data_IF_772057520385
#
_entry.id   IF_772057520385
#
_cell.length_a   1.000
_cell.length_b   1.000
_cell.length_c   1.000
_cell.angle_alpha   90.00
_cell.angle_beta   90.00
_cell.angle_gamma   90.00
#
_symmetry.space_group_name_H-M   'P 1'
#
loop_
_entity.id
_entity.type
_entity.pdbx_description
1 polymer ?
#
# COMPACT_ATOMS: atom_id res chain seq x y z
N UNK A 1 -16.16 33.50 15.25
CA UNK A 1 -17.08 34.41 14.88
C UNK A 1 -17.99 33.07 14.17
N UNK A 2 -19.08 32.76 14.60
CA UNK A 2 -19.88 31.63 13.18
C UNK A 2 -20.00 32.00 12.25
N UNK A 3 -20.17 32.11 11.58
CA UNK A 3 -20.83 32.49 10.57
C UNK A 3 -22.46 31.40 9.66
N UNK A 4 -23.02 32.07 10.74
CA UNK A 4 -24.35 31.56 10.07
C UNK A 4 -24.96 31.86 8.79
N UNK A 5 -25.13 30.60 7.99
CA UNK A 5 -25.54 30.22 7.09
C UNK A 5 -27.02 29.98 6.80
N UNK A 6 -28.35 30.80 6.71
CA UNK A 6 -29.42 31.08 6.59
C UNK A 6 -29.62 31.44 5.91
N UNK A 7 -30.27 30.19 5.02
CA UNK A 7 -30.53 29.79 3.68
C UNK A 7 -32.42 29.72 3.89
N UNK A 8 -33.39 30.13 3.03
CA UNK A 8 -34.62 30.51 3.69
C UNK A 8 -35.90 29.10 3.11
N UNK A 9 -34.93 28.23 2.75
CA UNK A 9 -35.57 26.92 2.00
C UNK A 9 -35.29 25.39 3.33
N UNK A 10 -34.66 25.55 4.14
CA UNK A 10 -34.58 24.68 5.31
C UNK A 10 -33.57 23.04 4.57
N UNK A 11 -33.54 23.52 3.84
CA UNK A 11 -32.39 22.43 2.29
C UNK A 11 -30.89 22.36 3.24
N UNK A 12 -30.27 21.33 3.62
CA UNK A 12 -28.96 21.74 4.40
C UNK A 12 -27.97 21.95 3.45
N UNK A 13 -27.41 23.20 3.72
CA UNK A 13 -26.31 23.62 3.01
C UNK A 13 -24.74 22.97 3.19
N UNK A 14 -24.85 21.67 1.93
CA UNK A 14 -23.64 21.69 1.46
C UNK A 14 -22.72 22.17 1.27
N UNK A 15 -21.86 21.84 1.96
CA UNK A 15 -20.16 22.84 1.34
C UNK A 15 -19.80 21.82 1.14
N UNK A 16 -19.28 21.30 -0.55
CA UNK A 16 -18.35 20.26 -1.05
C UNK A 16 -16.76 20.73 -0.90
N UNK A 17 -16.28 19.62 0.20
CA UNK A 17 -15.10 19.52 -0.13
C UNK A 17 -14.21 19.41 -1.47
N UNK A 18 -13.03 19.99 -2.05
CA UNK A 18 -12.84 19.58 -2.82
C UNK A 18 -11.42 18.81 -2.83
N UNK A 19 -10.88 19.24 -2.23
CA UNK A 19 -9.49 18.49 -2.05
C UNK A 19 -9.26 18.82 -0.34
N UNK A 20 -8.11 17.64 0.03
CA UNK A 20 -7.60 17.40 1.46
C UNK A 20 -6.27 16.70 1.32
N UNK A 21 -5.38 17.35 2.01
CA UNK A 21 -4.24 17.53 1.56
C UNK A 21 -3.71 17.15 2.97
N UNK A 22 -2.94 16.09 3.15
CA UNK A 22 -2.63 15.50 4.68
C UNK A 22 -0.91 15.74 3.91
N UNK A 23 -0.26 16.34 4.97
CA UNK A 23 1.39 15.53 5.37
C UNK A 23 2.04 15.15 6.05
N UNK A 24 2.96 14.30 6.06
CA UNK A 24 3.63 14.07 6.77
C UNK A 24 4.78 15.23 7.87
N UNK A 25 5.48 14.55 8.81
CA UNK A 25 6.27 15.71 9.67
C UNK A 25 7.83 15.83 8.68
N UNK A 26 8.00 14.95 7.27
CA UNK A 26 8.82 15.32 6.58
C UNK A 26 8.96 16.73 5.34
N UNK A 27 6.89 17.20 5.31
CA UNK A 27 6.54 17.56 4.27
C UNK A 27 5.90 16.97 2.94
N UNK A 28 6.23 15.44 2.52
CA UNK A 28 5.51 14.73 2.16
C UNK A 28 4.07 15.13 2.08
N UNK A 29 3.63 15.15 0.58
CA UNK A 29 1.89 14.52 0.57
C UNK A 29 1.43 13.00 0.81
N UNK A 30 0.34 12.72 1.75
CA UNK A 30 -0.16 11.48 1.62
C UNK A 30 -1.35 11.76 0.77
N UNK A 31 -1.50 10.79 -0.44
CA UNK A 31 -2.66 10.89 -0.86
C UNK A 31 -3.91 10.30 -0.14
N UNK A 32 -5.42 11.02 0.38
CA UNK A 32 -5.75 10.98 1.09
C UNK A 32 -7.21 10.20 0.01
N UNK A 33 -8.04 9.70 0.02
CA UNK A 33 -9.27 8.96 -0.67
C UNK A 33 -10.51 9.60 0.31
N UNK A 34 -11.60 10.61 -0.43
CA UNK A 34 -12.66 11.51 -0.09
C UNK A 34 -13.39 10.12 0.18
N UNK A 35 -14.26 9.78 1.31
CA UNK A 35 -15.23 9.08 1.40
C UNK A 35 -14.69 8.01 2.75
N UNK A 36 -13.71 7.85 3.02
CA UNK A 36 -13.46 7.35 4.42
C UNK A 36 -13.29 8.05 5.92
N UNK A 37 -13.81 7.20 6.66
CA UNK A 37 -14.26 8.23 7.74
C UNK A 37 -12.96 8.08 8.57
N UNK A 38 -11.65 7.62 8.27
CA UNK A 38 -10.48 7.19 8.47
C UNK A 38 -9.37 7.01 7.67
N UNK A 39 -8.78 8.21 7.69
CA UNK A 39 -7.20 7.80 6.75
C UNK A 39 -6.06 7.31 7.53
N UNK A 40 -5.45 6.36 7.00
CA UNK A 40 -4.23 5.25 7.19
C UNK A 40 -3.34 6.18 6.16
N UNK A 41 -2.28 6.48 6.91
CA UNK A 41 -1.37 6.92 5.91
C UNK A 41 0.07 5.63 6.67
N UNK A 42 0.08 5.27 5.03
CA UNK A 42 0.85 4.01 4.87
C UNK A 42 2.13 4.80 4.18
N UNK A 43 2.99 4.69 4.82
CA UNK A 43 4.32 5.34 4.20
C UNK A 43 4.99 4.46 3.28
N UNK A 44 5.40 5.28 2.30
CA UNK A 44 5.75 4.25 0.81
C UNK A 44 7.38 4.17 1.70
N UNK A 45 7.55 2.50 1.29
CA UNK A 45 8.75 2.00 1.71
C UNK A 45 10.14 2.47 1.17
N UNK A 46 10.92 2.88 2.27
CA UNK A 46 11.95 3.12 1.92
C UNK A 46 13.39 2.47 1.86
N UNK A 47 13.15 1.18 1.52
CA UNK A 47 14.31 0.22 1.64
C UNK A 47 13.03 -1.17 1.04
N UNK A 48 14.34 -2.21 0.58
CA UNK A 48 14.05 -3.66 0.09
C UNK A 48 13.62 -4.28 1.42
N UNK A 49 12.48 -4.94 1.20
CA UNK A 49 12.42 -5.77 2.38
C UNK A 49 11.50 -7.45 1.59
N UNK A 50 11.71 -8.02 2.78
CA UNK A 50 11.50 -9.75 2.34
C UNK A 50 10.57 -10.01 3.65
N UNK A 51 9.53 -10.02 3.54
CA UNK A 51 8.84 -10.73 4.63
C UNK A 51 8.69 -12.53 5.05
N UNK A 52 8.82 -12.66 6.11
CA UNK A 52 8.41 -14.32 6.39
C UNK A 52 7.53 -15.11 5.61
N UNK A 53 7.82 -15.95 4.66
CA UNK A 53 6.65 -16.56 4.50
C UNK A 53 5.59 -17.25 4.93
N UNK A 54 4.40 -17.06 5.03
CA UNK A 54 3.43 -17.65 5.52
C UNK A 54 2.16 -17.85 4.95
N UNK A 55 1.05 -18.90 5.30
CA UNK A 55 1.03 -19.31 6.11
C UNK A 55 1.97 -20.88 6.19
N UNK A 56 2.91 -20.93 7.37
CA UNK A 56 3.87 -22.18 6.95
C UNK A 56 3.35 -22.76 8.59
N UNK A 57 3.15 -23.81 8.70
CA UNK A 57 3.24 -25.25 8.05
C UNK A 57 1.31 -25.77 7.69
N UNK A 58 1.13 -26.59 6.79
CA UNK A 58 0.24 -27.31 6.13
C UNK A 58 -0.79 -26.88 4.97
N UNK A 59 -0.60 -25.09 4.41
CA UNK A 59 -1.73 -24.80 3.69
C UNK A 59 -0.84 -25.11 2.03
N UNK A 60 -1.22 -25.36 1.51
CA UNK A 60 -1.27 -25.62 -0.19
C UNK A 60 -0.51 -24.55 -0.78
N UNK A 61 -0.67 -22.69 -0.06
CA UNK A 61 -0.12 -21.79 -0.89
C UNK A 61 0.59 -20.92 0.55
N UNK A 62 1.52 -20.74 -0.06
CA UNK A 62 2.22 -19.61 0.69
C UNK A 62 2.25 -18.01 -0.17
N UNK A 63 2.05 -17.05 1.17
CA UNK A 63 2.34 -15.88 0.69
C UNK A 63 3.87 -15.61 1.22
N UNK A 64 4.08 -14.79 0.66
CA UNK A 64 5.86 -13.77 0.24
C UNK A 64 5.87 -13.13 0.70
N UNK A 65 5.31 -11.88 1.28
CA UNK A 65 5.06 -10.11 1.08
C UNK A 65 6.70 -9.50 1.04
N UNK A 66 6.65 -8.77 0.13
CA UNK A 66 7.99 -7.69 -0.13
C UNK A 66 7.73 -6.37 -0.47
N UNK A 67 8.49 -5.83 -0.02
CA UNK A 67 8.43 -4.20 -0.32
C UNK A 67 9.60 -3.49 -1.13
N UNK A 68 9.29 -3.16 -2.21
CA UNK A 68 10.08 -2.10 -3.45
C UNK A 68 10.23 -0.83 -2.92
N UNK A 69 10.88 0.01 -3.07
CA UNK A 69 11.25 1.42 -2.74
C UNK A 69 10.98 2.52 -4.07
N UNK A 70 11.42 1.95 -4.78
CA UNK A 70 12.12 2.42 -6.33
C UNK A 70 11.53 1.98 -7.73
N UNK A 71 11.14 2.07 -8.71
CA UNK A 71 10.75 1.66 -10.20
C UNK A 71 12.03 0.82 -10.45
N UNK A 72 12.29 -0.79 -10.38
CA UNK A 72 13.46 -1.33 -10.93
C UNK A 72 12.87 -2.66 -10.84
N UNK A 73 13.75 -3.61 -11.45
CA UNK A 73 13.40 -4.89 -12.12
C UNK A 73 13.29 -5.83 -10.71
N UNK A 74 12.59 -6.61 -10.81
CA UNK A 74 12.62 -7.57 -9.12
C UNK A 74 12.05 -9.07 -9.44
N UNK A 75 13.43 -9.89 -8.95
CA UNK A 75 13.30 -11.10 -9.13
C UNK A 75 13.09 -12.27 -7.31
N UNK A 76 11.96 -12.93 -7.67
CA UNK A 76 11.82 -13.39 -6.73
C UNK A 76 12.16 -15.36 -7.05
N UNK A 77 12.78 -15.46 -6.15
CA UNK A 77 13.35 -17.15 -6.74
C UNK A 77 13.89 -17.77 -5.17
N UNK A 78 12.51 -19.32 -5.12
CA UNK A 78 12.67 -19.83 -3.97
C UNK A 78 13.88 -21.07 -4.75
N UNK A 79 14.61 -21.55 -3.66
CA UNK A 79 15.56 -22.09 -3.70
C UNK A 79 15.49 -23.49 -2.94
N UNK A 80 16.20 -24.59 -3.05
CA UNK A 80 15.98 -25.80 -2.42
C UNK A 80 17.71 -25.87 -1.10
N UNK A 81 17.45 -26.53 -0.33
CA UNK A 81 18.58 -26.58 0.29
C UNK A 81 20.36 -27.35 -0.37
N UNK A 82 19.85 -27.80 -1.77
CA UNK A 82 20.89 -28.02 -2.57
C UNK A 82 21.55 -26.52 -3.60
N UNK A 83 20.85 -25.47 -3.20
CA UNK A 83 21.15 -24.22 -4.07
C UNK A 83 20.00 -24.27 -5.22
N UNK A 84 19.32 -25.27 -5.86
CA UNK A 84 18.63 -25.40 -7.14
C UNK A 84 17.62 -24.62 -7.23
N UNK A 85 17.35 -23.65 -7.95
CA UNK A 85 15.89 -23.05 -8.07
C UNK A 85 14.49 -24.04 -8.40
N UNK A 86 14.18 -23.81 -7.47
CA UNK A 86 13.03 -24.44 -7.41
C UNK A 86 11.45 -24.04 -8.45
N UNK A 87 11.61 -22.47 -8.27
CA UNK A 87 10.61 -21.51 -8.90
C UNK A 87 10.86 -20.06 -8.99
N UNK A 88 10.66 -19.45 -9.88
CA UNK A 88 10.43 -18.38 -9.85
C UNK A 88 9.28 -17.50 -9.59
N UNK A 89 8.75 -17.05 -8.79
CA UNK A 89 7.47 -16.07 -8.91
C UNK A 89 7.11 -14.90 -9.14
N UNK A 90 8.51 -14.31 -9.24
CA UNK A 90 8.13 -12.69 -9.52
C UNK A 90 9.59 -12.78 -10.90
N UNK A 91 9.85 -11.99 -11.97
CA UNK A 91 10.57 -11.79 -12.67
C UNK A 91 10.07 -10.22 -13.37
N UNK A 92 10.06 -9.26 -13.46
CA UNK A 92 9.00 -7.93 -13.59
C UNK A 92 9.68 -6.88 -13.36
N UNK A 93 9.75 -5.77 -13.66
CA UNK A 93 9.50 -4.48 -13.41
C UNK A 93 8.34 -3.79 -12.59
N UNK A 94 8.57 -3.70 -11.44
CA UNK A 94 7.76 -3.14 -10.17
C UNK A 94 7.91 -1.65 -9.56
N UNK A 95 6.86 -0.73 -9.40
CA UNK A 95 7.12 0.37 -8.95
C UNK A 95 7.48 0.36 -7.52
N UNK A 96 7.47 1.42 -6.63
CA UNK A 96 7.88 2.06 -5.51
C UNK A 96 5.83 1.22 -5.04
N UNK A 97 6.29 0.21 -3.68
CA UNK A 97 4.64 -0.37 -3.29
C UNK A 97 5.33 -1.71 -2.19
N UNK A 98 4.32 -2.17 -1.77
CA UNK A 98 4.55 -3.29 -1.09
C UNK A 98 3.69 -4.21 -2.23
N UNK A 99 3.80 -5.61 -2.13
CA UNK A 99 4.01 -6.92 -2.82
C UNK A 99 3.50 -7.95 -1.83
N UNK A 100 2.90 -8.98 -2.71
CA UNK A 100 2.93 -10.41 -1.89
C UNK A 100 2.90 -11.56 -3.30
N UNK A 101 3.35 -12.40 -3.20
CA UNK A 101 3.70 -13.73 -4.54
C UNK A 101 2.96 -14.55 -3.30
N UNK A 102 2.54 -15.77 -4.18
CA UNK A 102 2.05 -16.65 -3.73
C UNK A 102 2.70 -17.50 -4.26
N UNK A 103 3.04 -18.80 -3.52
CA UNK A 103 3.85 -20.22 -4.05
C UNK A 103 2.53 -21.03 -3.70
N UNK A 104 2.49 -21.88 -4.81
CA UNK A 104 1.58 -23.21 -4.28
C UNK A 104 2.25 -24.29 -4.83
#
# INVERSE_FOLDING_TARGET
MPVLTHNAEGSPTSIPLTNVVLSDLYGNTVPVRLGQPRVSVAAAPTSFSLATARPNPFNPSTTIAYEVPEQTHITLTVYNLLGQEVVRLVDQVKGAGRYEAVWN
#
